data_IF_124572216577
#
_entry.id   IF_124572216577
#
_cell.length_a   1.000
_cell.length_b   1.000
_cell.length_c   1.000
_cell.angle_alpha   90.00
_cell.angle_beta   90.00
_cell.angle_gamma   90.00
#
_symmetry.space_group_name_H-M   'P 1'
#
loop_
_entity.id
_entity.type
_entity.pdbx_description
1 polymer ?
#
# COMPACT_ATOMS: atom_id res chain seq x y z
N UNK A 1 2.70 17.79 -11.46
CA UNK A 1 1.89 16.57 -11.63
C UNK A 1 1.87 15.60 -10.85
N UNK A 2 0.70 14.74 -10.68
CA UNK A 2 0.08 13.82 -9.53
C UNK A 2 0.28 12.50 -10.51
N UNK A 3 0.50 11.29 -10.03
CA UNK A 3 0.58 10.20 -10.55
C UNK A 3 -0.35 9.15 -9.57
N UNK A 4 -0.96 8.51 -9.83
CA UNK A 4 -2.35 7.88 -9.02
C UNK A 4 -2.10 6.24 -9.75
N UNK A 5 -2.16 5.47 -8.44
CA UNK A 5 -1.90 3.85 -8.72
C UNK A 5 -3.04 2.80 -7.99
N UNK A 6 -3.53 2.20 -8.43
CA UNK A 6 -4.73 1.15 -7.61
C UNK A 6 -4.26 -0.41 -7.72
N UNK A 7 -4.30 -0.92 -6.79
CA UNK A 7 -4.15 -2.40 -6.95
C UNK A 7 -5.35 -2.65 -5.72
N UNK A 8 -5.70 -4.29 -6.02
CA UNK A 8 -6.90 -4.63 -5.54
C UNK A 8 -6.63 -6.17 -4.96
N UNK A 9 -7.17 -7.22 -4.15
CA UNK A 9 -7.26 -7.88 -3.48
C UNK A 9 -8.52 -8.73 -3.13
N UNK A 10 -8.92 -9.75 -3.43
CA UNK A 10 -10.13 -10.77 -3.24
C UNK A 10 -9.30 -11.94 -2.24
N UNK A 11 -9.41 -11.96 -1.20
CA UNK A 11 -8.43 -13.08 -0.23
C UNK A 11 -7.53 -12.41 0.40
N UNK A 12 -7.16 -13.73 1.28
CA UNK A 12 -5.87 -13.75 1.52
C UNK A 12 -4.74 -13.57 1.44
N UNK A 13 -3.74 -12.80 1.65
CA UNK A 13 -2.63 -12.71 1.06
C UNK A 13 -2.25 -10.60 1.10
N UNK A 14 -1.41 -10.56 0.17
CA UNK A 14 -0.74 -9.18 0.13
C UNK A 14 -1.01 -8.87 -1.77
N UNK A 15 -1.76 -7.35 -1.56
CA UNK A 15 -1.84 -6.85 -2.85
C UNK A 15 -0.25 -7.17 -4.02
N UNK A 16 -0.26 -6.41 -5.13
CA UNK A 16 0.71 -6.01 -5.55
C UNK A 16 1.28 -4.95 -4.90
N UNK A 17 2.97 -4.87 -4.94
CA UNK A 17 3.47 -3.49 -4.30
C UNK A 17 3.21 -2.24 -5.40
N UNK A 18 2.97 -1.15 -5.23
CA UNK A 18 2.99 -0.25 -5.57
C UNK A 18 4.57 0.46 -5.36
N UNK A 19 4.83 0.96 -6.09
CA UNK A 19 6.43 1.63 -6.12
C UNK A 19 6.13 3.10 -6.29
N UNK A 20 6.78 3.61 -5.31
CA UNK A 20 6.64 5.20 -4.85
C UNK A 20 8.14 5.88 -5.84
N UNK A 21 7.93 7.16 -6.16
CA UNK A 21 8.62 7.66 -6.85
C UNK A 21 9.39 8.42 -6.24
N UNK A 22 10.28 7.84 -5.33
CA UNK A 22 11.34 8.60 -4.58
C UNK A 22 12.04 10.03 -5.40
N UNK A 23 12.25 9.76 -6.27
CA UNK A 23 13.23 11.40 -6.92
C UNK A 23 11.98 12.50 -7.20
N UNK A 24 10.96 12.50 -6.86
CA UNK A 24 10.18 13.45 -6.18
C UNK A 24 10.10 14.20 -5.26
N UNK A 25 10.14 15.49 -5.23
CA UNK A 25 10.15 16.28 -4.20
C UNK A 25 9.04 17.86 -4.12
N UNK A 26 8.66 18.30 -3.24
CA UNK A 26 8.46 17.13 -1.83
C UNK A 26 8.30 15.68 -1.78
N UNK A 27 8.31 15.03 -0.74
CA UNK A 27 7.86 14.11 -0.91
C UNK A 27 6.49 13.63 -0.39
N UNK A 28 5.90 13.82 -1.02
CA UNK A 28 4.04 13.80 -0.85
C UNK A 28 3.51 12.51 -1.68
N UNK A 29 3.21 11.82 -0.62
CA UNK A 29 1.95 10.47 -1.18
C UNK A 29 0.88 10.11 -0.26
N UNK A 30 -0.43 9.85 -0.97
CA UNK A 30 -1.45 10.14 0.04
C UNK A 30 -1.61 7.98 -0.56
N UNK A 31 -1.45 7.43 0.80
CA UNK A 31 -2.78 6.10 0.38
C UNK A 31 -3.87 5.85 0.84
N UNK A 32 -5.00 5.35 0.27
CA UNK A 32 -6.40 5.24 0.76
C UNK A 32 -6.49 3.32 0.83
N UNK A 33 -7.02 3.27 1.43
CA UNK A 33 -7.87 1.52 1.40
C UNK A 33 -8.94 1.92 1.34
N UNK A 34 -9.80 1.52 1.02
CA UNK A 34 -11.29 1.12 0.22
C UNK A 34 -11.45 -0.35 0.32
N UNK A 35 -12.83 -0.41 1.00
CA UNK A 35 -13.44 -2.00 1.42
C UNK A 35 -14.55 -1.68 0.33
N UNK A 36 -14.61 -3.18 -0.26
CA UNK A 36 -16.39 -2.98 -1.08
C UNK A 36 -17.27 -3.01 0.06
N UNK A 37 -18.55 -2.72 -0.52
CA UNK A 37 -19.50 -3.20 0.47
C UNK A 37 -19.95 -3.87 1.39
N UNK A 38 -20.04 -4.79 2.95
CA UNK A 38 -20.33 -5.14 3.42
C UNK A 38 -18.99 -6.52 3.14
N UNK A 39 -17.94 -5.83 3.15
CA UNK A 39 -16.50 -6.87 3.41
C UNK A 39 -16.58 -7.49 5.05
N UNK A 40 -16.00 -8.29 5.14
CA UNK A 40 -15.34 -8.87 6.44
C UNK A 40 -14.68 -9.16 5.98
N UNK A 41 -12.82 -8.71 6.96
CA UNK A 41 -12.01 -9.24 6.70
C UNK A 41 -10.91 -7.92 7.50
N UNK A 42 -9.83 -8.60 7.86
CA UNK A 42 -8.60 -7.38 8.75
C UNK A 42 -7.40 -7.32 7.53
N UNK A 43 -7.13 -5.60 7.29
CA UNK A 43 -6.28 -5.92 6.57
C UNK A 43 -4.86 -4.64 7.63
N UNK A 44 -3.67 -5.06 6.99
CA UNK A 44 -2.45 -4.17 7.75
C UNK A 44 -2.40 -3.26 6.10
N UNK A 45 -1.85 -1.55 6.21
CA UNK A 45 -0.99 -1.52 5.19
C UNK A 45 0.64 -1.60 5.46
N UNK A 46 1.33 -2.16 4.67
CA UNK A 46 2.96 -1.77 4.60
C UNK A 46 3.62 -1.09 3.88
N UNK A 47 4.72 -0.69 4.19
CA UNK A 47 5.91 0.40 3.12
C UNK A 47 6.83 -0.63 3.69
N UNK A 48 7.91 -0.57 2.41
CA UNK A 48 9.61 -0.99 2.69
C UNK A 48 10.13 0.05 1.92
N UNK A 49 11.67 0.11 2.58
CA UNK A 49 12.72 1.02 2.10
C UNK A 49 13.65 -0.10 1.14
N UNK A 50 13.16 -0.88 0.88
CA UNK A 50 14.30 -1.73 -0.06
C UNK A 50 14.22 -1.17 -1.46
N UNK A 51 15.27 -1.27 -2.33
CA UNK A 51 14.97 -0.37 -3.91
C UNK A 51 14.79 -1.55 -4.63
N UNK A 52 13.38 -1.33 -4.88
CA UNK A 52 12.42 -2.10 -6.20
C UNK A 52 13.44 -1.84 -7.31
N UNK A 53 13.81 -0.83 -7.89
CA UNK A 53 14.46 -0.60 -9.14
C UNK A 53 15.60 -1.58 -9.41
N UNK A 54 15.84 -2.02 -8.22
CA UNK A 54 16.86 -3.06 -8.79
C UNK A 54 16.66 -4.46 -8.85
N UNK A 55 17.33 -5.45 -8.90
CA UNK A 55 16.96 -6.81 -9.36
C UNK A 55 17.26 -7.21 -7.69
N UNK A 56 16.08 -7.89 -7.45
CA UNK A 56 16.03 -8.54 -5.93
C UNK A 56 15.54 -9.47 -6.09
N UNK A 57 15.58 -10.48 -5.01
CA UNK A 57 14.93 -12.03 -4.13
C UNK A 57 13.62 -10.96 -3.37
N UNK A 58 12.74 -10.99 -3.61
CA UNK A 58 11.18 -10.63 -2.79
C UNK A 58 11.52 -11.37 -1.81
N UNK A 59 11.61 -12.08 -1.27
CA UNK A 59 11.83 -12.68 0.30
C UNK A 59 12.65 -12.12 0.79
N UNK A 60 13.47 -11.01 0.39
CA UNK A 60 14.85 -10.55 1.18
C UNK A 60 14.00 -8.95 1.45
N UNK A 61 13.24 -8.03 1.13
CA UNK A 61 12.24 -7.59 1.04
C UNK A 61 11.92 -7.60 2.74
N UNK A 62 12.05 -6.29 3.40
CA UNK A 62 11.26 -6.04 4.96
C UNK A 62 10.12 -5.04 4.80
N UNK A 63 9.33 -5.59 5.49
CA UNK A 63 8.02 -4.77 5.40
C UNK A 63 7.89 -3.66 6.86
N UNK A 64 7.20 -2.79 6.66
CA UNK A 64 7.27 -1.91 8.34
C UNK A 64 5.61 -1.83 8.54
N UNK A 65 4.93 -2.23 9.01
CA UNK A 65 3.16 -1.48 9.16
C UNK A 65 3.16 -0.26 9.23
N UNK A 66 2.43 0.21 8.67
CA UNK A 66 1.89 1.49 9.19
C UNK A 66 0.71 2.13 9.41
N UNK A 67 -0.39 1.40 8.89
CA UNK A 67 -1.82 1.10 9.65
C UNK A 67 -2.07 0.03 9.22
N UNK A 68 -2.47 -0.37 10.89
CA UNK A 68 -2.24 -1.98 11.69
C UNK A 68 -3.77 -2.30 11.83
N UNK A 69 -4.55 -3.83 11.41
CA UNK A 69 -5.80 -4.40 12.04
C UNK A 69 -6.49 -3.47 11.69
N UNK A 70 -6.71 -3.10 10.51
CA UNK A 70 -8.01 -2.07 9.79
C UNK A 70 -9.24 -2.63 9.19
N UNK A 71 -10.14 -2.87 9.53
CA UNK A 71 -12.16 -3.86 9.28
C UNK A 71 -12.53 -2.61 8.63
N UNK A 72 -12.07 -1.36 8.32
CA UNK A 72 -13.00 -0.30 7.69
C UNK A 72 -11.96 0.15 6.86
N UNK A 73 -12.37 1.38 5.72
CA UNK A 73 -11.77 2.27 5.54
C UNK A 73 -10.96 3.15 6.37
N UNK A 74 -10.14 3.02 5.70
CA UNK A 74 -8.55 4.12 6.46
C UNK A 74 -7.66 4.80 5.14
N UNK A 75 -7.02 6.09 5.49
CA UNK A 75 -6.11 6.68 4.75
C UNK A 75 -4.80 6.99 5.33
N UNK A 76 -3.93 7.83 4.84
CA UNK A 76 -2.74 8.33 5.29
C UNK A 76 -2.21 9.05 4.28
N UNK A 77 -0.74 9.54 4.52
CA UNK A 77 -0.15 9.81 3.94
C UNK A 77 1.75 9.99 4.15
N UNK A 78 2.62 9.77 3.99
CA UNK A 78 4.16 9.61 4.13
C UNK A 78 4.70 11.18 3.64
N UNK A 79 4.85 11.55 4.61
CA UNK A 79 6.01 13.04 4.30
C UNK A 79 7.32 12.61 4.51
N UNK A 80 8.03 10.90 4.21
CA UNK A 80 9.60 10.90 4.21
C UNK A 80 9.40 9.72 3.35
N UNK A 81 10.80 9.36 2.49
CA UNK A 81 11.23 8.34 1.54
C UNK A 81 10.74 7.78 1.88
N UNK A 82 9.66 6.41 0.78
CA UNK A 82 9.59 4.84 1.13
C UNK A 82 9.79 4.41 -0.26
N UNK A 83 9.72 2.95 -0.55
CA UNK A 83 9.99 2.78 -2.00
C UNK A 83 8.99 2.45 -2.49
N UNK A 84 7.86 1.74 -1.58
CA UNK A 84 6.94 0.73 -2.27
C UNK A 84 6.02 0.57 -0.95
N UNK A 85 4.47 0.61 -1.32
CA UNK A 85 3.43 0.44 -0.26
C UNK A 85 2.85 -0.91 -0.98
N UNK A 86 2.08 -1.25 -0.14
CA UNK A 86 1.21 -3.08 0.05
C UNK A 86 0.40 -3.19 0.82
N UNK A 87 -0.70 -3.63 0.55
CA UNK A 87 -2.20 -4.11 1.79
C UNK A 87 -1.67 -5.59 1.84
N UNK A 88 -1.54 -5.84 3.36
CA UNK A 88 -1.30 -7.34 3.71
C UNK A 88 -3.05 -7.56 4.29
N UNK A 89 -3.89 -8.09 3.77
CA UNK A 89 -5.32 -8.93 4.31
C UNK A 89 -4.99 -10.20 5.01
N UNK A 90 -4.86 -9.95 6.36
CA UNK A 90 -4.64 -11.05 7.73
C UNK A 90 -5.83 -11.82 8.42
N UNK A 91 -6.87 -11.15 7.68
CA UNK A 91 -8.09 -12.07 8.22
C UNK A 91 -9.14 -11.84 7.09
N UNK A 92 -9.71 -13.12 6.06
CA UNK A 92 -10.25 -12.88 5.54
C UNK A 92 -12.14 -13.46 5.40
N UNK A 93 -12.93 -13.34 5.44
CA UNK A 93 -14.59 -13.86 5.34
C UNK A 93 -15.11 -13.58 3.75
N UNK A 94 -14.90 -12.44 3.75
CA UNK A 94 -15.96 -11.75 2.43
C UNK A 94 -15.22 -10.48 1.99
N UNK A 95 -15.22 -9.98 0.75
CA UNK A 95 -15.09 -8.70 0.15
C UNK A 95 -13.80 -8.39 -0.44
N UNK A 96 -13.81 -7.18 -0.84
CA UNK A 96 -12.54 -6.66 -1.81
C UNK A 96 -11.86 -5.58 -0.44
N UNK A 97 -10.50 -5.51 -0.95
CA UNK A 97 -9.44 -4.42 -0.82
C UNK A 97 -9.12 -3.87 -1.82
N UNK A 98 -9.04 -2.62 -1.66
CA UNK A 98 -8.26 -1.65 -2.65
C UNK A 98 -7.71 -0.75 -2.00
N UNK A 99 -6.07 -0.78 -2.67
CA UNK A 99 -5.21 0.05 -2.12
C UNK A 99 -4.80 1.02 -3.58
N UNK A 100 -5.06 2.34 -3.49
CA UNK A 100 -5.15 3.40 -3.71
C UNK A 100 -3.94 4.59 -3.37
N UNK A 101 -3.05 5.01 -4.19
CA UNK A 101 -1.83 5.45 -3.95
C UNK A 101 -2.02 6.71 -4.85
N UNK A 102 -1.34 8.20 -4.50
CA UNK A 102 -1.31 9.29 -5.06
C UNK A 102 -0.37 9.54 -4.94
N UNK A 103 0.63 10.00 -6.11
CA UNK A 103 1.68 10.74 -5.15
C UNK A 103 1.59 12.20 -6.46
N UNK A 104 1.49 12.89 -5.45
CA UNK A 104 1.95 14.34 -6.54
C UNK A 104 3.34 14.56 -6.13
N UNK A 105 3.20 15.40 -7.49
CA UNK A 105 4.76 16.02 -8.15
C UNK A 105 4.81 17.29 -8.46
N UNK A 106 6.32 17.91 -8.97
CA UNK A 106 6.27 18.94 -9.59
C UNK A 106 7.38 18.87 -10.97
#
# INVERSE_FOLDING_TARGET
MSRQVQTEITGLGTTDVVGVDINLTPVNVSVAVMLSPGSTLKYTVEHTYHDLWTAHNPADIVWFPFIVDQTANADGYYAYPVSGVRVRVTEYTSGSVILKVLQAGI
#
